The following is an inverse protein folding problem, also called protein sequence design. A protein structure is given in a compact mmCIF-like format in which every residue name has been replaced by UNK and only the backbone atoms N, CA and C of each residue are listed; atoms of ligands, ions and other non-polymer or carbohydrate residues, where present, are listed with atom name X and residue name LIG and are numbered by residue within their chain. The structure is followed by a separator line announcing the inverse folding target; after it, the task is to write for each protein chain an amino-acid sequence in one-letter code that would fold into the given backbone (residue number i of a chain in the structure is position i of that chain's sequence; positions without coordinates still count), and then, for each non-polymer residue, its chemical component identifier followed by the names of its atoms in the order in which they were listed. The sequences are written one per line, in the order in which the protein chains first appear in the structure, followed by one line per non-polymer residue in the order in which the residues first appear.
data_IF_749231347125
#
_entry.id   IF_749231347125
#
_cell.length_a   1.000
_cell.length_b   1.000
_cell.length_c   1.000
_cell.angle_alpha   90.00
_cell.angle_beta   90.00
_cell.angle_gamma   90.00
#
_symmetry.space_group_name_H-M   'P 1'
#
loop_
_entity.id
_entity.type
_entity.pdbx_description
1 polymer ?
#
# COMPACT_ATOMS: atom_id res chain seq x y z
N UNK A 1 -10.99 -0.63 -9.24
CA UNK A 1 -11.18 1.01 -8.47
C UNK A 1 -9.99 1.38 -8.71
N UNK A 2 -9.09 2.41 -8.14
CA UNK A 2 -8.11 3.07 -8.40
C UNK A 2 -7.83 3.40 -6.64
N UNK A 3 -6.39 3.52 -6.42
CA UNK A 3 -5.91 4.03 -4.78
C UNK A 3 -4.96 4.66 -5.26
N UNK A 4 -4.88 5.42 -4.14
CA UNK A 4 -4.06 6.19 -3.67
C UNK A 4 -3.45 5.95 -2.55
N UNK A 5 -2.12 5.34 -2.62
CA UNK A 5 -1.03 4.52 -1.49
C UNK A 5 -0.28 5.74 -0.95
N UNK A 6 -0.76 6.80 0.45
CA UNK A 6 0.63 7.22 0.31
C UNK A 6 1.39 6.36 1.98
N UNK A 7 2.95 6.79 1.62
CA UNK A 7 3.77 5.90 2.29
C UNK A 7 4.08 7.27 3.57
N UNK A 8 4.17 6.98 4.78
CA UNK A 8 3.87 7.96 5.93
C UNK A 8 5.21 8.29 6.13
N UNK A 9 5.98 9.18 6.23
CA UNK A 9 7.16 9.17 7.40
C UNK A 9 6.78 10.38 8.29
N UNK A 10 7.01 10.11 9.71
CA UNK A 10 7.16 11.24 10.49
C UNK A 10 8.40 12.11 10.76
N UNK A 11 8.07 13.38 11.02
CA UNK A 11 8.85 14.45 11.07
C UNK A 11 10.35 14.03 12.00
N UNK A 12 11.28 14.71 11.85
CA UNK A 12 12.49 14.61 12.56
C UNK A 12 12.08 15.00 14.10
N UNK A 13 12.71 14.19 15.03
CA UNK A 13 12.23 14.76 16.40
C UNK A 13 10.78 14.15 17.12
N UNK A 14 10.20 13.99 16.29
CA UNK A 14 8.49 13.35 16.30
C UNK A 14 8.56 11.62 16.78
N UNK A 15 7.96 11.38 18.06
CA UNK A 15 8.27 9.96 18.05
C UNK A 15 7.13 9.43 17.59
N UNK A 16 7.06 8.06 17.07
CA UNK A 16 6.24 7.36 16.64
C UNK A 16 4.96 7.29 17.10
N UNK A 17 4.68 7.17 18.16
CA UNK A 17 3.37 7.34 19.54
C UNK A 17 2.69 8.82 19.01
N UNK A 18 3.20 9.79 18.82
CA UNK A 18 2.67 11.12 18.62
C UNK A 18 2.56 11.27 17.41
N UNK A 19 3.08 10.50 16.23
CA UNK A 19 2.82 10.76 15.29
C UNK A 19 1.77 10.21 14.58
N UNK A 20 1.90 8.89 15.43
CA UNK A 20 0.51 8.09 15.08
C UNK A 20 -0.85 8.41 15.38
N UNK A 21 -1.04 9.35 17.30
CA UNK A 21 -1.80 10.09 17.93
C UNK A 21 -2.05 10.90 16.31
N UNK A 22 -1.56 12.06 16.01
CA UNK A 22 -2.05 12.91 15.51
C UNK A 22 -2.32 12.46 13.88
N UNK A 23 -2.02 11.79 13.09
CA UNK A 23 -2.22 11.37 11.69
C UNK A 23 -3.99 10.64 12.01
N UNK A 24 -4.11 9.64 13.16
CA UNK A 24 -4.88 8.67 13.27
C UNK A 24 -6.19 9.53 13.71
N UNK A 25 -6.37 10.93 14.49
CA UNK A 25 -7.19 11.69 15.49
C UNK A 25 -7.89 12.80 14.73
N UNK A 26 -6.42 13.56 14.32
CA UNK A 26 -6.56 14.87 13.42
C UNK A 26 -6.42 14.70 12.25
N UNK A 27 -5.44 14.02 11.51
CA UNK A 27 -5.69 13.74 10.21
C UNK A 27 -6.29 13.12 9.37
N UNK A 28 -6.51 11.93 9.60
CA UNK A 28 -7.67 10.72 9.25
C UNK A 28 -9.12 11.07 9.12
N UNK A 29 -9.47 11.87 10.06
CA UNK A 29 -10.96 12.05 9.85
C UNK A 29 -10.86 13.24 8.60
N UNK A 30 -9.76 14.61 8.52
CA UNK A 30 -9.70 15.44 7.01
C UNK A 30 -9.98 14.71 6.32
N UNK A 31 -8.73 13.55 5.95
CA UNK A 31 -8.87 12.79 4.98
C UNK A 31 -9.94 11.95 4.31
N UNK A 32 -10.56 11.33 5.67
CA UNK A 32 -11.83 10.45 5.16
C UNK A 32 -13.17 11.49 4.27
N UNK A 33 -12.77 12.48 4.62
CA UNK A 33 -13.83 13.54 3.96
C UNK A 33 -13.79 13.80 2.80
N UNK A 34 -12.33 13.42 1.99
CA UNK A 34 -12.16 14.04 0.83
C UNK A 34 -13.10 13.81 -0.52
N UNK A 35 -13.85 14.57 -1.25
CA UNK A 35 -14.39 14.31 -2.55
C UNK A 35 -14.09 13.07 -3.22
N UNK A 36 -15.06 12.13 -3.72
CA UNK A 36 -14.34 11.17 -4.36
C UNK A 36 -13.83 10.00 -3.50
N UNK A 37 -13.47 9.64 -2.76
CA UNK A 37 -13.14 8.95 -1.55
C UNK A 37 -14.37 7.96 -1.28
N UNK A 38 -14.26 6.46 -2.11
CA UNK A 38 -15.24 5.21 -1.04
C UNK A 38 -14.41 4.81 -0.50
N UNK A 39 -13.70 4.04 -0.26
CA UNK A 39 -12.76 3.76 0.91
C UNK A 39 -11.70 4.49 1.27
N UNK A 40 -11.75 3.92 2.81
CA UNK A 40 -10.05 4.85 3.00
C UNK A 40 -9.61 3.84 4.05
N UNK A 41 -8.68 3.29 4.03
CA UNK A 41 -7.62 2.59 5.05
C UNK A 41 -6.56 2.89 5.92
N UNK A 42 -6.57 2.87 6.80
CA UNK A 42 -4.53 3.08 7.50
C UNK A 42 -4.44 1.74 8.14
N UNK A 43 -3.08 1.93 7.53
CA UNK A 43 -2.38 0.59 8.20
C UNK A 43 -0.84 1.50 9.26
N UNK A 44 -1.06 0.67 10.35
CA UNK A 44 -0.07 0.90 11.45
C UNK A 44 0.78 -0.04 11.12
N UNK A 45 2.42 0.33 11.56
CA UNK A 45 3.06 -1.18 11.49
C UNK A 45 3.14 -1.77 12.73
N UNK A 46 3.26 -3.22 12.61
CA UNK A 46 3.10 -4.36 13.62
C UNK A 46 4.61 -3.80 14.92
N UNK A 47 5.50 -3.56 13.98
CA UNK A 47 6.91 -3.39 14.54
C UNK A 47 7.73 -2.08 14.09
N UNK A 48 7.26 -0.58 14.76
CA UNK A 48 7.42 0.40 14.15
C UNK A 48 9.31 0.98 14.26
N UNK A 49 9.66 0.44 15.03
CA UNK A 49 11.38 0.02 15.34
C UNK A 49 11.98 -0.10 13.74
N UNK A 50 11.41 -1.42 13.08
CA UNK A 50 12.18 -2.04 11.75
C UNK A 50 11.33 -1.62 10.79
N UNK A 51 10.13 -0.66 10.84
CA UNK A 51 9.40 -0.05 9.70
C UNK A 51 10.20 0.55 8.75
N UNK A 52 10.23 0.94 7.58
CA UNK A 52 10.50 1.76 6.49
C UNK A 52 9.80 3.18 6.30
N UNK A 53 8.63 2.84 7.03
CA UNK A 53 7.70 4.02 6.45
C UNK A 53 6.41 3.97 8.31
N UNK A 54 6.05 4.83 8.64
CA UNK A 54 5.79 5.13 10.16
C UNK A 54 3.90 4.61 10.01
N UNK A 55 3.55 4.66 8.62
CA UNK A 55 2.18 3.96 8.07
C UNK A 55 1.91 4.13 7.24
N UNK A 56 0.74 3.59 6.55
CA UNK A 56 0.51 3.68 5.04
C UNK A 56 -1.22 4.32 5.05
N UNK A 57 -1.51 5.14 4.29
CA UNK A 57 -2.79 5.36 4.29
C UNK A 57 -3.00 5.42 2.43
N UNK A 58 -4.53 4.85 2.58
CA UNK A 58 -5.30 3.91 1.61
C UNK A 58 -6.14 4.63 0.79
N UNK A 59 -6.41 5.57 -0.37
CA UNK A 59 -7.75 6.20 -0.24
C UNK A 59 -7.98 5.84 -1.76
N UNK A 60 -9.30 5.50 -1.66
CA UNK A 60 -9.90 4.41 -2.99
C UNK A 60 -10.42 5.39 -3.51
N UNK A 61 -11.23 5.39 -5.25
CA UNK A 61 -11.65 6.16 -6.09
C UNK A 61 -12.35 5.33 -6.92
N UNK A 62 -13.71 5.50 -7.19
CA UNK A 62 -13.96 4.61 -8.44
C UNK A 62 -13.66 5.18 -10.02
N UNK A 63 -13.32 6.58 -9.85
CA UNK A 63 -13.06 6.81 -11.14
C UNK A 63 -11.23 7.68 -11.05
N UNK A 64 -10.64 7.53 -11.84
CA UNK A 64 -9.16 8.41 -12.02
C UNK A 64 -9.39 9.20 -11.99
N UNK A 65 -9.98 10.05 -12.87
CA UNK A 65 -9.56 11.86 -12.78
C UNK A 65 -10.58 12.23 -11.58
N UNK A 66 -11.51 11.49 -10.52
CA UNK A 66 -12.03 11.72 -9.51
C UNK A 66 -10.82 12.29 -7.80
N UNK A 67 -9.51 10.71 -8.77
CA UNK A 67 -8.33 10.60 -7.75
C UNK A 67 -7.55 11.69 -8.10
N UNK A 68 -7.47 12.33 -9.45
CA UNK A 68 -6.56 13.10 -9.58
C UNK A 68 -6.58 14.30 -9.60
N UNK A 69 -8.40 15.11 -9.50
CA UNK A 69 -8.41 16.37 -8.70
C UNK A 69 -8.29 16.40 -7.64
N UNK A 70 -8.87 14.82 -6.41
CA UNK A 70 -8.49 14.94 -5.57
C UNK A 70 -7.16 15.36 -4.82
N UNK A 71 -6.18 14.72 -5.45
CA UNK A 71 -4.56 13.77 -5.31
C UNK A 71 -3.66 14.23 -5.75
N UNK A 72 -3.68 14.78 -6.78
CA UNK A 72 -3.12 15.19 -8.02
C UNK A 72 -2.67 13.83 -8.85
N UNK A 73 -1.70 13.83 -9.56
CA UNK A 73 -1.28 12.79 -10.39
C UNK A 73 0.30 12.49 -10.47
N UNK A 74 0.61 11.27 -10.46
CA UNK A 74 2.12 11.07 -10.03
C UNK A 74 3.01 12.22 -10.94
N UNK A 75 3.15 12.90 -11.77
CA UNK A 75 3.62 14.21 -12.55
C UNK A 75 3.66 15.24 -12.06
N UNK A 76 2.43 15.32 -11.60
CA UNK A 76 1.73 16.39 -10.83
C UNK A 76 1.80 16.26 -9.26
N UNK A 77 2.71 16.07 -8.57
CA UNK A 77 2.15 15.64 -6.89
C UNK A 77 1.90 16.99 -6.24
N UNK A 78 2.58 17.69 -6.29
CA UNK A 78 2.24 19.48 -5.57
C UNK A 78 1.75 20.17 -6.08
N UNK A 79 0.54 19.29 -6.56
CA UNK A 79 -0.56 20.23 -6.97
C UNK A 79 -1.51 20.67 -5.71
N UNK A 80 -2.15 22.11 -5.90
CA UNK A 80 -2.59 22.86 -4.71
C UNK A 80 -3.95 22.66 -5.39
N UNK A 81 -4.79 21.26 -4.26
CA UNK A 81 -6.34 21.16 -4.48
C UNK A 81 -7.03 22.57 -3.55
N UNK A 82 -7.58 23.26 -5.11
CA UNK A 82 -8.17 24.79 -4.50
C UNK A 82 -9.51 24.57 -3.26
N UNK A 83 -9.94 23.83 -2.82
CA UNK A 83 -11.17 23.75 -2.34
C UNK A 83 -10.91 22.18 -1.22
N UNK A 84 -12.23 22.61 0.25
CA UNK A 84 -12.96 21.30 0.65
C UNK A 84 -11.60 20.42 1.31
N UNK A 85 -12.18 19.46 1.63
CA UNK A 85 -11.25 18.28 2.61
C UNK A 85 -9.75 18.15 1.96
N UNK A 86 -9.84 17.67 0.56
CA UNK A 86 -8.47 17.85 -0.22
C UNK A 86 -7.36 18.82 -0.25
N UNK A 87 -7.59 20.10 0.01
CA UNK A 87 -7.18 21.28 0.86
C UNK A 87 -6.83 21.47 2.05
N UNK A 88 -8.16 20.83 3.12
CA UNK A 88 -7.77 21.10 4.04
C UNK A 88 -6.41 19.57 4.41
N UNK A 89 -6.49 18.87 4.44
CA UNK A 89 -5.78 17.29 4.03
C UNK A 89 -4.33 17.77 3.47
N UNK A 90 -4.30 18.70 2.54
CA UNK A 90 -3.10 18.97 2.45
C UNK A 90 -1.80 19.93 2.39
N UNK A 91 -3.26 21.20 3.13
CA UNK A 91 -2.39 21.76 4.12
C UNK A 91 -1.86 21.16 5.35
N UNK A 92 -2.66 20.17 5.75
CA UNK A 92 -2.10 19.61 7.42
C UNK A 92 -0.98 18.83 7.28
N UNK A 93 -0.83 17.68 5.85
CA UNK A 93 0.38 17.62 6.01
C UNK A 93 1.27 17.60 6.42
N UNK A 94 1.68 19.25 6.04
CA UNK A 94 2.76 20.21 6.92
C UNK A 94 3.10 20.13 8.38
N UNK A 95 2.10 19.34 9.34
CA UNK A 95 2.14 19.44 10.34
C UNK A 95 3.12 18.42 11.09
N UNK A 96 2.94 16.91 10.19
CA UNK A 96 2.92 16.14 10.87
C UNK A 96 4.17 14.87 9.91
N UNK A 97 4.05 15.29 8.66
CA UNK A 97 5.02 14.32 7.93
C UNK A 97 6.17 15.36 7.18
N UNK A 98 7.46 14.11 7.24
CA UNK A 98 8.76 14.60 6.77
C UNK A 98 8.26 15.02 5.34
N UNK A 99 8.17 16.12 4.72
CA UNK A 99 7.47 16.67 3.10
C UNK A 99 8.60 16.01 2.22
N UNK A 100 9.78 15.74 2.43
CA UNK A 100 10.62 15.48 1.19
C UNK A 100 10.44 14.41 1.30
N UNK A 101 10.43 13.28 2.39
CA UNK A 101 9.72 12.45 2.10
C UNK A 101 9.10 11.50 2.35
N UNK A 102 8.15 11.48 1.49
CA UNK A 102 6.76 11.27 0.98
C UNK A 102 6.42 10.43 -0.41
N UNK A 103 6.86 9.30 -0.23
CA UNK A 103 6.76 8.17 -1.34
C UNK A 103 5.33 7.93 -1.43
N UNK A 104 4.76 8.04 -2.54
CA UNK A 104 3.13 7.25 -2.87
C UNK A 104 3.31 6.84 -3.94
N UNK A 105 1.99 6.19 -4.21
CA UNK A 105 1.68 5.37 -5.76
C UNK A 105 0.31 5.67 -5.77
N UNK A 106 0.39 5.42 -7.15
CA UNK A 106 -1.61 5.79 -7.53
C UNK A 106 -1.52 4.33 -8.64
N UNK A 107 -2.50 3.61 -8.73
CA UNK A 107 -2.32 2.73 -8.78
C UNK A 107 -4.14 1.95 -9.28
N UNK A 108 -4.50 0.70 -10.26
CA UNK A 108 -5.62 0.41 -10.49
C UNK A 108 -5.28 -1.08 -9.52
N UNK A 109 -6.44 -1.32 -8.65
CA UNK A 109 -6.58 -2.69 -7.93
C UNK A 109 -7.31 -3.92 -8.43
N UNK A 110 -6.59 -4.71 -8.54
CA UNK A 110 -6.68 -5.98 -9.78
C UNK A 110 -6.80 -7.17 -7.64
N UNK A 111 -8.32 -7.83 -7.40
CA UNK A 111 -8.32 -8.84 -6.51
C UNK A 111 -7.64 -9.85 -7.22
N UNK A 112 -7.01 -11.02 -6.61
CA UNK A 112 -6.65 -11.76 -6.94
C UNK A 112 -7.16 -13.23 -6.14
N UNK A 113 -7.48 -13.10 -5.37
CA UNK A 113 -8.07 -14.28 -3.89
C UNK A 113 -8.68 -13.09 -3.26
N UNK A 114 -10.22 -13.33 -2.48
CA UNK A 114 -10.67 -12.92 -1.40
C UNK A 114 -11.87 -13.68 -0.58
N UNK A 115 -10.90 -14.61 0.10
CA UNK A 115 -11.91 -14.85 1.17
C UNK A 115 -12.73 -14.67 2.28
N UNK A 116 -12.18 -13.30 2.58
CA UNK A 116 -12.86 -12.44 3.46
C UNK A 116 -13.71 -12.01 2.83
N UNK A 117 -14.41 -11.54 1.44
CA UNK A 117 -15.45 -10.77 1.03
C UNK A 117 -15.52 -9.42 0.87
N UNK A 118 -13.97 -9.00 0.53
CA UNK A 118 -14.04 -7.50 1.18
C UNK A 118 -13.47 -6.66 2.36
N UNK A 119 -14.10 -7.25 3.56
CA UNK A 119 -13.82 -7.05 4.50
C UNK A 119 -12.27 -7.33 5.29
N UNK A 120 -11.71 -6.40 5.26
CA UNK A 120 -10.30 -6.40 5.82
C UNK A 120 -9.98 -5.64 7.19
N UNK A 121 -10.89 -4.96 7.63
CA UNK A 121 -10.79 -4.58 8.78
C UNK A 121 -10.03 -5.78 10.06
N UNK A 122 -8.64 -4.63 10.88
CA UNK A 122 -8.25 -5.79 11.61
C UNK A 122 -7.39 -6.52 11.42
N UNK A 123 -7.24 -7.18 9.96
CA UNK A 123 -6.09 -8.10 9.22
C UNK A 123 -4.86 -7.48 9.23
N UNK A 124 -3.85 -8.77 9.36
CA UNK A 124 -2.21 -8.41 9.27
C UNK A 124 -2.43 -8.14 7.63
N UNK A 125 -1.23 -7.44 6.74
CA UNK A 125 -0.72 -6.77 5.82
C UNK A 125 0.37 -6.99 5.76
N UNK A 126 0.97 -7.54 4.88
CA UNK A 126 2.27 -7.31 3.89
C UNK A 126 1.97 -6.33 2.65
N UNK A 127 2.46 -5.53 2.26
CA UNK A 127 2.72 -4.57 1.32
C UNK A 127 3.69 -4.44 0.85
N UNK A 128 4.27 -5.69 -0.80
CA UNK A 128 5.52 -4.88 -1.31
C UNK A 128 5.65 -4.11 -2.48
N UNK A 129 6.74 -3.32 -2.11
CA UNK A 129 6.22 -2.27 -3.06
C UNK A 129 7.51 -2.68 -4.38
N UNK A 130 7.25 -2.75 -5.54
CA UNK A 130 8.18 -3.19 -6.46
C UNK A 130 8.75 -2.74 -7.33
N UNK A 131 9.73 -3.14 -7.12
CA UNK A 131 10.92 -2.18 -8.22
C UNK A 131 11.40 -3.30 -8.77
N UNK A 132 11.29 -3.69 -10.79
CA UNK A 132 11.64 -4.18 -11.70
C UNK A 132 13.09 -4.02 -11.58
N UNK A 133 13.64 -5.70 -12.23
CA UNK A 133 15.17 -5.57 -11.96
C UNK A 133 15.67 -4.47 -13.68
N UNK A 134 17.13 -4.30 -13.01
CA UNK A 134 17.72 -3.14 -14.80
C UNK A 134 17.53 -4.32 -15.48
N UNK A 135 17.30 -3.24 -16.61
CA UNK A 135 17.52 -3.81 -17.79
C UNK A 135 16.14 -4.72 -18.40
N UNK A 136 15.01 -4.55 -17.46
CA UNK A 136 13.69 -5.26 -17.61
C UNK A 136 12.96 -4.00 -17.89
N UNK A 137 12.29 -3.75 -19.24
CA UNK A 137 10.86 -3.42 -19.50
C UNK A 137 9.89 -3.55 -18.50
N UNK A 138 9.00 -2.31 -17.73
CA UNK A 138 7.95 -2.06 -17.48
C UNK A 138 7.18 -3.13 -18.21
N UNK A 139 6.74 -3.53 -19.18
CA UNK A 139 5.70 -4.53 -19.78
C UNK A 139 6.22 -6.29 -19.44
N UNK A 140 7.54 -6.43 -19.89
CA UNK A 140 8.31 -7.74 -19.27
C UNK A 140 8.18 -7.88 -17.77
N UNK A 141 8.22 -6.52 -16.97
CA UNK A 141 7.63 -6.80 -16.04
C UNK A 141 6.41 -7.32 -15.42
N UNK A 142 5.52 -6.90 -15.88
CA UNK A 142 3.93 -6.30 -15.82
C UNK A 142 3.62 -7.88 -15.98
N UNK A 143 4.18 -8.64 -17.51
CA UNK A 143 3.64 -9.65 -18.01
C UNK A 143 4.17 -11.15 -17.21
N UNK A 144 5.72 -10.93 -16.78
CA UNK A 144 6.60 -11.73 -15.85
C UNK A 144 5.71 -11.93 -14.38
N UNK A 145 5.17 -10.72 -13.88
CA UNK A 145 4.68 -10.57 -12.44
C UNK A 145 2.96 -11.17 -12.26
N UNK A 146 2.30 -10.86 -13.15
CA UNK A 146 0.87 -11.18 -13.66
C UNK A 146 0.92 -13.05 -13.81
N UNK A 147 1.81 -13.26 -15.07
CA UNK A 147 1.25 -14.24 -15.81
C UNK A 147 2.43 -15.95 -14.58
N UNK A 148 3.46 -15.46 -14.24
CA UNK A 148 4.24 -16.64 -13.86
C UNK A 148 4.28 -16.55 -11.77
N UNK A 149 4.41 -15.26 -11.15
CA UNK A 149 4.62 -14.83 -9.76
C UNK A 149 3.37 -14.97 -9.19
N UNK A 150 2.41 -13.69 -9.37
CA UNK A 150 0.69 -13.83 -8.77
C UNK A 150 -0.06 -15.64 -8.48
N UNK A 151 0.35 -15.87 -9.54
CA UNK A 151 -0.18 -17.57 -9.23
C UNK A 151 0.53 -18.16 -8.18
N UNK A 152 1.92 -18.07 -7.71
CA UNK A 152 2.83 -18.55 -7.06
C UNK A 152 1.97 -17.89 -5.42
N UNK A 153 1.84 -16.34 -5.38
CA UNK A 153 1.79 -15.81 -4.17
C UNK A 153 0.51 -16.03 -3.59
N UNK A 154 -0.56 -16.07 -4.97
CA UNK A 154 -2.25 -16.62 -4.54
C UNK A 154 -1.96 -17.53 -3.53
N UNK A 155 -1.64 -18.66 -4.19
CA UNK A 155 -1.71 -19.83 -3.40
C UNK A 155 -0.46 -20.31 -2.23
N UNK A 156 0.09 -18.92 -1.44
CA UNK A 156 0.43 -18.84 -0.50
C UNK A 156 -0.48 -19.69 0.81
N UNK A 157 -0.30 -20.35 1.75
CA UNK A 157 -1.00 -20.65 2.67
C UNK A 157 -0.78 -19.31 3.77
N UNK A 158 -2.42 -19.75 4.35
CA UNK A 158 -2.64 -18.54 5.45
C UNK A 158 -2.86 -17.50 4.83
N UNK A 159 -3.09 -16.64 3.36
CA UNK A 159 -3.85 -16.01 2.54
C UNK A 159 -4.77 -15.71 2.28
N UNK A 160 -5.33 -14.87 3.17
CA UNK A 160 -7.16 -14.33 3.34
C UNK A 160 -7.73 -13.73 2.31
N UNK A 161 -6.61 -12.44 1.77
CA UNK A 161 -6.77 -11.55 0.61
C UNK A 161 -5.28 -11.28 0.20
N UNK A 162 -5.84 -11.57 -1.37
CA UNK A 162 -4.14 -10.90 -2.74
C UNK A 162 -5.15 -9.95 -3.49
N UNK A 163 -4.63 -8.90 -3.26
CA UNK A 163 -4.50 -8.26 -4.73
C UNK A 163 -3.18 -7.20 -5.10
N UNK A 164 -3.32 -6.79 -6.21
CA UNK A 164 -2.27 -6.29 -6.83
C UNK A 164 -3.21 -4.85 -7.41
N UNK A 165 -1.83 -3.83 -7.41
CA UNK A 165 -1.98 -2.52 -7.53
C UNK A 165 -1.33 -2.31 -8.79
N UNK A 166 -1.34 -1.69 -10.06
CA UNK A 166 -0.99 -1.24 -11.02
C UNK A 166 -0.55 0.24 -11.66
N UNK A 167 0.48 0.65 -11.60
CA UNK A 167 0.18 2.43 -11.84
C UNK A 167 -0.14 2.67 -13.02
N UNK A 168 -1.10 3.72 -13.06
CA UNK A 168 -1.64 4.66 -14.16
C UNK A 168 -0.73 5.06 -14.80
N UNK A 169 0.33 5.66 -14.23
CA UNK A 169 1.30 6.42 -15.46
C UNK A 169 2.90 5.53 -14.99
N UNK A 170 3.68 4.38 -15.23
CA UNK A 170 4.66 3.28 -15.01
C UNK A 170 5.89 4.84 -15.15
N UNK A 171 5.37 5.45 -15.92
CA UNK A 171 7.17 6.47 -16.71
C UNK A 171 7.36 7.36 -15.13
N UNK A 172 6.01 8.05 -14.70
CA UNK A 172 6.20 8.38 -13.81
C UNK A 172 5.75 8.17 -12.04
N UNK A 173 5.70 6.69 -11.72
CA UNK A 173 5.65 5.82 -10.81
C UNK A 173 6.66 5.62 -10.18
N UNK A 174 6.89 5.90 -8.59
CA UNK A 174 7.65 5.36 -7.82
C UNK A 174 8.18 4.06 -7.62
N UNK A 175 7.22 3.22 -8.20
CA UNK A 175 7.26 1.80 -8.01
C UNK A 175 6.69 1.32 -9.30
N UNK A 176 6.59 0.08 -9.69
CA UNK A 176 6.64 -0.87 -10.64
C UNK A 176 5.35 -1.36 -10.32
N UNK A 177 4.43 -1.64 -9.27
CA UNK A 177 3.47 -2.10 -8.77
C UNK A 177 3.75 -2.46 -7.35
N UNK A 178 2.57 -2.39 -6.63
CA UNK A 178 2.54 -3.28 -4.98
C UNK A 178 1.27 -4.30 -5.20
N UNK A 179 2.06 -5.28 -4.32
CA UNK A 179 1.46 -6.54 -3.97
C UNK A 179 0.98 -6.24 -2.45
N UNK A 180 -0.26 -6.45 -2.24
CA UNK A 180 -0.66 -6.74 -0.95
C UNK A 180 -1.32 -7.87 -0.50
N UNK A 181 -0.83 -8.56 0.93
CA UNK A 181 -1.47 -9.85 0.78
C UNK A 181 -1.86 -9.78 2.26
N UNK A 182 -2.92 -10.57 2.86
CA UNK A 182 -3.70 -10.17 3.79
C UNK A 182 -3.70 -11.60 4.95
N UNK A 183 -3.81 -11.61 6.00
CA UNK A 183 -3.53 -12.83 6.39
C UNK A 183 -4.28 -12.18 8.19
N UNK A 184 -5.21 -13.40 8.64
CA UNK A 184 -5.41 -12.83 10.21
C UNK A 184 -4.62 -13.14 11.83
N UNK A 185 -3.80 -13.92 10.70
CA UNK A 185 -2.91 -13.98 12.13
C UNK A 185 -1.36 -13.33 11.43
N UNK A 186 -0.71 -13.03 12.59
CA UNK A 186 0.53 -12.51 12.77
C UNK A 186 1.39 -13.66 11.90
N UNK A 187 1.44 -14.59 13.30
CA UNK A 187 2.79 -15.63 13.34
C UNK A 187 2.33 -16.15 11.76
N UNK A 188 1.15 -16.20 10.95
CA UNK A 188 1.29 -17.01 9.42
C UNK A 188 1.66 -15.96 9.27
N UNK A 189 1.56 -14.92 8.84
CA UNK A 189 2.26 -13.92 7.60
C UNK A 189 3.59 -14.09 8.45
N UNK A 190 4.80 -13.99 9.28
CA UNK A 190 5.64 -14.14 9.37
C UNK A 190 6.59 -15.56 8.98
N UNK A 191 5.63 -16.52 9.33
CA UNK A 191 6.14 -17.78 8.85
C UNK A 191 6.36 -17.76 7.17
N UNK A 192 5.26 -17.25 6.25
CA UNK A 192 4.93 -16.58 4.93
C UNK A 192 5.96 -16.30 4.57
N UNK A 193 5.79 -15.01 4.91
CA UNK A 193 6.63 -13.66 3.92
C UNK A 193 7.69 -13.05 4.90
N UNK A 194 8.07 -13.60 6.16
CA UNK A 194 8.66 -13.20 6.97
C UNK A 194 8.76 -12.01 7.88
N UNK A 195 9.18 -11.98 9.07
CA UNK A 195 9.33 -10.43 10.09
C UNK A 195 9.70 -9.36 9.83
N UNK A 196 9.30 -8.67 10.12
CA UNK A 196 9.75 -6.65 10.12
C UNK A 196 11.46 -7.04 10.67
N UNK A 197 12.67 -6.48 9.65
CA UNK A 197 13.55 -6.24 9.80
C UNK A 197 14.52 -7.91 9.22
N UNK A 198 13.58 -8.70 9.02
CA UNK A 198 14.47 -10.14 8.59
C UNK A 198 13.84 -10.05 6.97
N UNK A 199 14.72 -9.55 6.35
CA UNK A 199 14.65 -9.15 5.17
C UNK A 199 14.69 -10.90 3.94
N UNK A 200 15.99 -11.13 4.36
CA UNK A 200 16.64 -12.68 4.07
C UNK A 200 15.89 -13.65 5.01
N UNK A 201 14.47 -13.82 4.40
CA UNK A 201 13.40 -14.92 5.23
C UNK A 201 13.74 -16.42 4.60
N UNK A 202 14.04 -17.41 4.87
CA UNK A 202 13.57 -18.59 4.08
C UNK A 202 12.42 -19.66 4.40
N UNK A 203 11.22 -19.28 3.83
CA UNK A 203 9.95 -19.55 4.62
C UNK A 203 9.76 -21.39 3.96
N UNK A 204 9.38 -21.79 5.52
CA UNK A 204 10.02 -23.65 5.34
C UNK A 204 8.51 -23.90 4.43
N UNK A 205 7.45 -22.99 4.10
CA UNK A 205 6.53 -23.70 3.58
C UNK A 205 6.88 -24.01 1.93
N UNK A 206 6.05 -24.92 1.36
CA UNK A 206 6.88 -24.89 0.44
C UNK A 206 6.47 -23.59 -0.80
N UNK A 207 5.48 -23.47 -1.03
CA UNK A 207 4.51 -22.37 -1.72
C UNK A 207 5.19 -21.20 -1.88
N UNK A 208 5.25 -20.73 -0.75
CA UNK A 208 6.35 -19.35 0.03
C UNK A 208 7.55 -19.97 -0.23
N UNK A 209 8.36 -20.46 -0.29
CA UNK A 209 9.60 -20.86 -0.83
C UNK A 209 9.90 -20.69 -2.29
N UNK A 210 9.04 -21.12 -2.93
CA UNK A 210 8.67 -21.11 -4.21
C UNK A 210 8.67 -20.00 -4.89
N UNK A 211 7.67 -18.90 -3.98
CA UNK A 211 7.26 -17.34 -4.54
C UNK A 211 8.50 -16.88 -4.05
N UNK A 212 9.20 -16.99 -2.75
CA UNK A 212 10.25 -16.09 -2.20
C UNK A 212 11.43 -16.22 -3.57
N UNK A 213 11.57 -17.93 -3.69
CA UNK A 213 12.47 -17.47 -4.62
C UNK A 213 12.62 -17.26 -6.16
N UNK A 214 11.46 -17.29 -7.21
CA UNK A 214 10.76 -16.14 -8.11
C UNK A 214 11.17 -14.71 -8.01
N UNK A 215 10.80 -14.19 -6.85
CA UNK A 215 10.88 -13.02 -6.86
C UNK A 215 12.68 -12.43 -7.38
N UNK A 216 13.83 -13.17 -7.27
CA UNK A 216 15.18 -13.20 -7.87
C UNK A 216 14.67 -13.05 -9.43
N UNK A 217 14.05 -13.39 -9.80
CA UNK A 217 14.08 -13.69 -11.45
C UNK A 217 13.59 -12.41 -12.01
N UNK A 218 12.69 -11.45 -11.46
CA UNK A 218 12.34 -10.19 -11.73
C UNK A 218 12.43 -8.77 -11.19
N UNK A 219 12.75 -8.91 -9.53
CA UNK A 219 12.65 -7.46 -8.73
C UNK A 219 14.30 -7.28 -8.52
N UNK A 220 14.34 -5.82 -7.90
CA UNK A 220 15.43 -5.43 -7.47
C UNK A 220 15.44 -5.58 -6.21
N UNK A 221 16.14 -6.32 -5.65
CA UNK A 221 15.22 -6.66 -4.17
C UNK A 221 16.19 -6.15 -3.07
N UNK A 222 17.11 -5.31 -3.33
CA UNK A 222 17.90 -4.53 -2.47
C UNK A 222 16.53 -3.44 -2.47
N UNK A 223 16.27 -3.00 -3.62
CA UNK A 223 15.97 -1.33 -3.78
C UNK A 223 14.61 -1.39 -3.69
N UNK A 224 13.53 -2.57 -3.22
CA UNK A 224 12.41 -2.98 -3.01
C UNK A 224 10.93 -2.58 -1.12
N UNK A 225 11.07 -1.67 -0.87
CA UNK A 225 10.45 -1.05 0.57
C UNK A 225 9.65 -2.66 0.72
N UNK A 226 9.08 -2.89 2.27
CA UNK A 226 8.34 -3.39 2.30
C UNK A 226 7.85 -2.88 3.97
N UNK A 227 6.28 -3.54 4.10
CA UNK A 227 5.73 -3.11 5.14
C UNK A 227 4.56 -4.12 5.60
N UNK A 228 4.94 -4.39 7.22
CA UNK A 228 3.95 -5.16 7.45
C UNK A 228 2.93 -4.50 8.86
N UNK A 229 2.00 -4.59 8.71
CA UNK A 229 1.35 -3.39 9.21
C UNK A 229 -0.57 -4.31 9.71
N UNK A 230 -0.83 -3.81 10.63
CA UNK A 230 -2.77 -3.88 10.82
C UNK A 230 -3.29 -3.26 10.02
N UNK A 231 -4.50 -3.62 9.27
CA UNK A 231 -5.09 -2.42 8.84
C UNK A 231 -6.58 -2.24 9.59
N UNK A 232 -7.00 -0.90 9.21
CA UNK A 232 -8.38 -0.26 10.05
C UNK A 232 -8.48 0.61 8.94
N UNK A 233 -9.90 -0.41 8.44
CA UNK A 233 -11.21 0.52 7.94
C UNK A 233 -11.71 1.77 8.11
N UNK A 234 -11.20 2.79 8.16
CA UNK A 234 -11.74 4.42 8.16
C UNK A 234 -12.88 4.68 7.77
N UNK A 235 -13.19 3.97 6.10
CA UNK A 235 -14.36 4.68 5.38
C UNK A 235 -14.71 3.25 4.89
N UNK A 236 -15.68 2.78 4.57
CA UNK A 236 -16.56 1.96 3.54
C UNK A 236 -17.55 2.41 2.79
N UNK A 237 -17.88 3.33 1.60
CA UNK A 237 -18.93 3.61 1.17
C UNK A 237 -19.56 2.74 0.27
N UNK A 238 -18.72 1.36 -0.14
CA UNK A 238 -19.09 0.68 -1.62
C UNK A 238 -20.17 -0.21 -1.38
N UNK A 239 -20.47 -0.48 -0.03
CA UNK A 239 -22.09 -0.86 0.20
C UNK A 239 -22.96 -0.41 0.34
N UNK A 240 -22.45 0.46 0.56
CA UNK A 240 -24.07 2.14 0.32
C UNK A 240 -24.76 1.68 -0.94
N UNK A 241 -25.64 0.93 -1.14
CA UNK A 241 -26.93 0.73 -2.49
C UNK A 241 -26.54 1.99 -3.08
N UNK A 242 -26.41 1.95 -4.59
CA UNK A 242 -26.80 3.08 -5.63
C UNK A 242 -25.95 4.06 -6.05
N UNK A 243 -25.15 3.53 -6.88
CA UNK A 243 -24.51 4.43 -8.09
C UNK A 243 -24.81 3.36 -9.25
#
# INVERSE_FOLDING_TARGET
MYKHVALLVRQSGTTHEAFRDYWLNEHTPIARDIEGVVRYHTVAPTDPEHSEFDGIAELYFEDLDDLHAALGSPGSRDYDPEKGAAAKARADVDNFLAIDERPRFIGEEVVRTDAVGGDTDGLYKHSAFLVRKEGMSHEAFRDYWEHEHTPLARDIEGVVRYHTVYPTDPGHSEFDGVAELYFEDLADLHAALGSPGSRDYDPEKEVAAKARADVDNFLAIDERPRFIGRETVRKDATDAEGY
#
